data_IF_980770188102
#
_entry.id   IF_980770188102
#
_cell.length_a   1.000
_cell.length_b   1.000
_cell.length_c   1.000
_cell.angle_alpha   90.00
_cell.angle_beta   90.00
_cell.angle_gamma   90.00
#
_symmetry.space_group_name_H-M   'P 1'
#
loop_
_entity.id
_entity.type
_entity.pdbx_description
1 polymer ?
#
# COMPACT_ATOMS: atom_id res chain seq x y z
N UNK A 1 7.32 -3.06 -13.58
CA UNK A 1 7.11 -2.56 -11.73
C UNK A 1 5.58 -2.54 -11.37
N UNK A 2 5.01 -3.41 -11.94
CA UNK A 2 4.01 -3.93 -11.29
C UNK A 2 3.73 -5.19 -10.62
N UNK A 3 4.84 -6.22 -11.10
CA UNK A 3 4.79 -7.78 -10.78
C UNK A 3 5.32 -7.42 -9.06
N UNK A 4 5.80 -6.65 -8.54
CA UNK A 4 6.14 -7.09 -7.01
C UNK A 4 5.31 -6.62 -6.15
N UNK A 5 4.62 -5.22 -6.28
CA UNK A 5 4.19 -4.35 -4.89
C UNK A 5 2.84 -4.60 -4.64
N UNK A 6 1.90 -5.54 -5.15
CA UNK A 6 0.66 -5.83 -4.82
C UNK A 6 0.36 -6.71 -3.57
N UNK A 7 1.60 -6.99 -3.41
CA UNK A 7 1.78 -8.17 -1.90
C UNK A 7 1.78 -7.50 -0.72
N UNK A 8 2.26 -6.12 -0.75
CA UNK A 8 2.38 -5.53 0.50
C UNK A 8 0.75 -4.58 1.20
N UNK A 9 0.11 -4.81 0.12
CA UNK A 9 -1.11 -3.93 0.46
C UNK A 9 -2.12 -4.82 0.70
N UNK A 10 -1.86 -6.16 -0.11
CA UNK A 10 -2.78 -7.71 0.29
C UNK A 10 -2.57 -7.82 2.04
N UNK A 11 -0.66 -7.81 2.42
CA UNK A 11 -1.22 -8.60 3.32
C UNK A 11 -1.58 -7.70 4.49
N UNK A 12 -1.16 -6.31 4.11
CA UNK A 12 -1.70 -5.27 4.86
C UNK A 12 -3.27 -5.10 5.16
N UNK A 13 -4.01 -5.13 4.32
CA UNK A 13 -5.30 -5.85 4.31
C UNK A 13 -6.05 -6.92 4.62
N UNK A 14 -4.73 -7.95 4.53
CA UNK A 14 -5.55 -9.14 5.67
C UNK A 14 -5.09 -9.31 7.06
N UNK A 15 -4.19 -8.66 7.28
CA UNK A 15 -3.54 -8.32 8.74
C UNK A 15 -4.59 -7.69 9.43
N UNK A 16 -5.02 -6.48 9.13
CA UNK A 16 -5.74 -4.92 9.51
C UNK A 16 -7.02 -6.05 9.79
N UNK A 17 -7.86 -6.90 8.85
CA UNK A 17 -9.38 -7.38 8.82
C UNK A 17 -9.21 -8.71 9.68
N UNK A 18 -7.89 -9.48 9.81
CA UNK A 18 -8.08 -10.65 10.77
C UNK A 18 -8.00 -9.78 12.29
N UNK A 19 -7.08 -8.91 12.80
CA UNK A 19 -6.86 -8.29 13.47
C UNK A 19 -8.61 -7.61 14.25
N UNK A 20 -9.47 -6.97 13.04
CA UNK A 20 -10.86 -6.54 13.77
C UNK A 20 -11.14 -7.48 13.80
N UNK A 21 -11.70 -8.78 12.93
CA UNK A 21 -11.98 -9.91 13.08
C UNK A 21 -11.87 -10.26 14.99
N UNK A 22 -10.79 -10.28 15.20
CA UNK A 22 -10.52 -11.18 16.41
C UNK A 22 -10.59 -10.30 17.67
N UNK A 23 -10.57 -8.96 17.45
CA UNK A 23 -10.94 -7.60 18.68
C UNK A 23 -12.06 -6.98 18.42
N UNK A 24 -12.90 -6.43 17.65
CA UNK A 24 -13.87 -5.91 17.46
C UNK A 24 -15.03 -6.52 17.38
N UNK A 25 -16.12 -6.12 17.39
CA UNK A 25 -17.31 -6.78 17.06
C UNK A 25 -17.59 -6.61 15.78
N UNK A 26 -17.36 -5.30 14.46
CA UNK A 26 -17.65 -5.10 13.46
C UNK A 26 -16.45 -4.92 12.70
N UNK A 27 -16.24 -5.47 11.93
CA UNK A 27 -15.34 -5.21 10.90
C UNK A 27 -15.89 -3.69 9.97
N UNK A 28 -14.76 -2.67 10.05
CA UNK A 28 -15.01 -1.57 9.28
C UNK A 28 -14.38 -1.37 8.01
N UNK A 29 -15.28 -2.46 6.73
CA UNK A 29 -14.52 -2.56 5.73
C UNK A 29 -13.99 -1.30 4.79
N UNK A 30 -14.96 -0.38 4.95
CA UNK A 30 -14.59 1.24 4.29
C UNK A 30 -13.28 1.43 5.03
N UNK A 31 -12.88 1.70 5.56
CA UNK A 31 -11.50 1.99 6.70
C UNK A 31 -10.91 0.81 6.41
N UNK A 32 -10.85 -0.50 6.37
CA UNK A 32 -9.63 -1.45 6.21
C UNK A 32 -9.29 -1.42 4.58
N UNK A 33 -10.61 -1.52 3.63
CA UNK A 33 -10.28 -1.11 2.01
C UNK A 33 -9.79 0.37 1.95
N UNK A 34 -10.28 1.19 2.44
CA UNK A 34 -9.52 2.62 2.39
C UNK A 34 -8.16 2.76 2.82
N UNK A 35 -7.08 2.29 3.57
CA UNK A 35 -6.41 2.56 4.30
C UNK A 35 -5.13 1.77 3.19
N UNK A 36 -6.16 0.24 2.87
CA UNK A 36 -5.20 -0.33 1.63
C UNK A 36 -4.75 0.29 0.56
N UNK A 37 -5.78 0.50 -0.31
CA UNK A 37 -5.50 1.04 -1.24
C UNK A 37 -4.75 3.00 -0.91
N UNK A 38 -5.08 3.59 -0.03
CA UNK A 38 -3.93 4.52 0.40
C UNK A 38 -2.32 4.31 0.39
N UNK A 39 -2.32 3.46 1.33
CA UNK A 39 -0.74 2.30 1.36
C UNK A 39 -0.25 2.40 -0.65
N UNK A 40 -1.23 1.52 -0.74
CA UNK A 40 -0.96 1.28 -2.45
C UNK A 40 -0.78 2.29 -3.51
N UNK A 41 -1.37 3.50 -3.40
CA UNK A 41 -0.85 4.98 -3.99
C UNK A 41 0.26 5.35 -2.89
N UNK A 42 0.49 5.30 -2.14
CA UNK A 42 1.74 6.49 -1.51
C UNK A 42 3.12 5.10 -1.86
N UNK A 43 3.25 3.62 -1.74
CA UNK A 43 3.81 2.97 -2.69
C UNK A 43 4.31 3.15 -4.04
N UNK A 44 3.01 3.52 -4.71
CA UNK A 44 3.35 3.87 -6.37
C UNK A 44 4.04 5.53 -6.45
N UNK A 45 3.53 6.23 -5.19
CA UNK A 45 3.85 7.62 -5.75
C UNK A 45 5.72 7.41 -5.43
N UNK A 46 6.18 6.84 -4.29
CA UNK A 46 7.25 7.04 -4.38
C UNK A 46 8.09 6.13 -4.81
N UNK A 47 7.95 5.36 -5.52
CA UNK A 47 8.53 4.41 -6.56
C UNK A 47 8.27 5.07 -7.63
N UNK A 48 7.65 5.85 -7.83
CA UNK A 48 7.79 7.34 -9.21
C UNK A 48 8.38 7.92 -9.34
N UNK A 49 8.42 8.42 -7.79
CA UNK A 49 9.31 9.73 -7.39
C UNK A 49 10.87 9.34 -7.12
N UNK A 50 11.70 7.92 -6.61
CA UNK A 50 12.53 7.86 -7.16
C UNK A 50 12.79 7.43 -8.49
N UNK A 51 12.06 6.73 -9.25
CA UNK A 51 12.57 6.81 -10.48
C UNK A 51 12.93 8.17 -11.18
N UNK A 52 12.04 9.12 -11.19
CA UNK A 52 12.12 10.55 -11.32
C UNK A 52 13.28 11.08 -10.69
N UNK A 53 13.78 10.79 -9.81
CA UNK A 53 15.26 11.14 -9.01
C UNK A 53 16.36 10.51 -9.27
N UNK A 54 16.39 9.41 -10.08
CA UNK A 54 17.23 8.57 -10.23
C UNK A 54 17.25 9.29 -12.17
N UNK A 55 16.32 9.36 -12.92
CA UNK A 55 16.23 10.40 -14.17
C UNK A 55 16.84 11.44 -14.12
N UNK A 56 16.97 12.38 -13.14
CA UNK A 56 17.59 13.30 -13.06
C UNK A 56 19.39 13.41 -12.84
N UNK A 57 19.64 12.15 -11.93
CA UNK A 57 20.51 12.01 -11.32
C UNK A 57 21.73 11.22 -12.55
N UNK A 58 21.07 10.61 -13.35
CA UNK A 58 21.82 10.19 -14.26
C UNK A 58 21.96 10.97 -15.55
N UNK A 59 21.19 12.09 -15.31
CA UNK A 59 21.62 13.34 -16.47
C UNK A 59 22.56 14.47 -16.31
N UNK A 60 23.66 14.54 -15.33
CA UNK A 60 24.30 15.04 -14.26
C UNK A 60 25.29 14.47 -14.43
#
# INVERSE_FOLDING_TARGET
>A
MFKYNIGFPILLFVTITLKQFFFNNYINWIDNIGLSILVFLFYNFWEWSKKSYQWHKDKN
#
